data_IF_871690728842
#
_entry.id   IF_871690728842
#
_cell.length_a   1.000
_cell.length_b   1.000
_cell.length_c   1.000
_cell.angle_alpha   90.00
_cell.angle_beta   90.00
_cell.angle_gamma   90.00
#
_symmetry.space_group_name_H-M   'P 1'
#
loop_
_entity.id
_entity.type
_entity.pdbx_description
1 polymer ?
#
# COMPACT_ATOMS: atom_id res chain seq x y z
N UNK A 1 -8.43 10.12 2.07
CA UNK A 1 -7.88 9.59 0.64
C UNK A 1 -7.42 11.31 -0.15
N UNK A 2 -6.73 11.57 -1.24
CA UNK A 2 -6.76 12.48 -1.42
C UNK A 2 -7.52 12.54 -3.24
N UNK A 3 -8.56 11.89 -3.30
CA UNK A 3 -9.77 12.39 -4.03
C UNK A 3 -10.97 11.37 -3.39
N UNK A 4 -11.17 12.50 -1.58
CA UNK A 4 -11.72 12.65 -1.35
C UNK A 4 -12.71 13.48 -1.81
N UNK A 5 -14.65 13.42 -1.63
CA UNK A 5 -15.56 13.54 -2.45
C UNK A 5 -15.07 13.66 -3.49
N UNK A 6 -14.53 13.16 -4.06
CA UNK A 6 -14.47 13.12 -6.15
C UNK A 6 -13.86 14.09 -6.35
N UNK A 7 -12.63 14.72 -5.84
CA UNK A 7 -11.98 15.81 -6.19
C UNK A 7 -11.09 15.58 -7.05
N UNK A 8 -11.13 16.11 -8.42
CA UNK A 8 -9.97 15.65 -9.76
C UNK A 8 -8.81 16.94 -9.46
N UNK A 9 -7.57 16.45 -9.70
CA UNK A 9 -6.29 17.17 -9.44
C UNK A 9 -5.70 16.94 -10.14
N UNK A 10 -4.20 17.23 -11.01
CA UNK A 10 -2.98 16.70 -11.12
C UNK A 10 -2.69 15.80 -10.65
N UNK A 11 -2.60 15.67 -9.26
CA UNK A 11 -2.10 15.06 -7.77
C UNK A 11 -2.96 13.84 -8.53
N UNK A 12 -4.88 13.67 -8.45
CA UNK A 12 -5.38 12.17 -8.27
C UNK A 12 -5.63 11.91 -9.65
N UNK A 13 -5.64 12.59 -10.51
CA UNK A 13 -5.93 12.00 -11.97
C UNK A 13 -5.83 10.75 -12.08
N UNK A 14 -4.39 10.21 -12.01
CA UNK A 14 -4.01 8.99 -12.01
C UNK A 14 -5.63 8.40 -11.48
N UNK A 15 -5.51 8.82 -10.05
CA UNK A 15 -6.73 7.47 -9.59
C UNK A 15 -8.23 7.80 -9.87
N UNK A 16 -8.18 8.35 -10.84
CA UNK A 16 -9.33 8.19 -12.01
C UNK A 16 -8.88 7.48 -13.35
N UNK A 17 -8.26 6.93 -13.48
CA UNK A 17 -7.89 6.58 -14.71
C UNK A 17 -8.41 4.82 -14.93
N UNK A 18 -8.28 4.21 -15.53
CA UNK A 18 -8.91 2.93 -15.62
C UNK A 18 -8.23 1.91 -14.62
N UNK A 19 -8.95 0.65 -14.23
CA UNK A 19 -8.76 -0.23 -13.28
C UNK A 19 -7.43 -0.82 -12.89
N UNK A 20 -6.62 -1.13 -12.11
CA UNK A 20 -5.42 -1.93 -11.50
C UNK A 20 -4.54 -0.74 -12.10
N UNK A 21 -4.26 0.11 -11.20
CA UNK A 21 -3.20 1.25 -11.57
C UNK A 21 -2.13 1.59 -10.37
N UNK A 22 -1.16 1.56 -10.48
CA UNK A 22 -0.54 2.64 -9.05
C UNK A 22 -0.53 3.56 -8.94
N UNK A 23 -0.68 4.11 -7.79
CA UNK A 23 -0.43 5.41 -7.47
C UNK A 23 0.44 6.03 -6.30
N UNK A 24 1.69 6.60 -6.40
CA UNK A 24 2.68 6.94 -5.69
C UNK A 24 2.31 8.44 -4.96
N UNK A 25 2.52 8.83 -3.83
CA UNK A 25 2.73 10.20 -3.35
C UNK A 25 3.92 9.87 -2.19
N UNK A 26 4.37 11.07 -2.21
CA UNK A 26 5.16 11.61 -0.89
C UNK A 26 4.70 12.12 0.58
N UNK A 27 4.92 11.63 1.38
CA UNK A 27 4.33 11.75 3.05
C UNK A 27 5.67 12.51 3.12
N UNK A 28 5.53 13.70 4.23
CA UNK A 28 6.77 14.47 4.42
C UNK A 28 7.48 14.65 4.18
N UNK A 29 7.75 14.33 2.09
CA UNK A 29 8.36 15.03 1.34
C UNK A 29 9.65 13.55 1.78
N UNK A 30 9.91 12.92 1.71
CA UNK A 30 10.70 11.38 2.74
C UNK A 30 10.18 10.28 2.44
N UNK A 31 8.48 9.82 2.44
CA UNK A 31 8.63 8.77 1.91
C UNK A 31 7.66 8.37 1.00
N UNK A 32 7.38 7.28 0.16
CA UNK A 32 6.95 6.89 -1.09
C UNK A 32 5.91 6.03 -0.40
N UNK A 33 4.32 6.60 -0.50
CA UNK A 33 3.20 5.50 -0.15
C UNK A 33 2.40 5.38 -1.65
N UNK A 34 2.83 3.79 -1.71
CA UNK A 34 2.27 2.87 -2.81
C UNK A 34 0.71 2.66 -2.68
N UNK A 35 -0.01 3.22 -3.43
CA UNK A 35 -1.26 2.66 -2.99
C UNK A 35 -1.69 1.84 -4.83
N UNK A 36 -2.45 1.09 -4.42
CA UNK A 36 -3.11 0.08 -5.57
C UNK A 36 -4.94 0.77 -6.31
N UNK A 37 -4.59 0.99 -7.28
CA UNK A 37 -6.49 2.05 -7.81
C UNK A 37 -7.29 0.71 -8.05
N UNK A 38 -7.95 0.13 -7.37
CA UNK A 38 -8.74 -0.92 -7.94
C UNK A 38 -10.50 -0.89 -8.71
N UNK A 39 -10.35 0.98 -8.95
CA UNK A 39 -11.59 1.42 -9.62
C UNK A 39 -11.92 0.99 -11.04
N UNK A 40 -12.75 1.24 -11.16
CA UNK A 40 -13.38 1.78 -13.00
C UNK A 40 -13.22 3.40 -13.02
N UNK A 41 -12.94 4.02 -14.21
CA UNK A 41 -12.94 5.30 -14.65
C UNK A 41 -13.42 6.48 -14.10
N UNK A 42 -13.48 7.04 -13.75
CA UNK A 42 -14.24 8.10 -12.63
C UNK A 42 -14.56 7.86 -11.00
N UNK A 43 -14.49 6.78 -10.66
CA UNK A 43 -15.09 6.00 -9.70
C UNK A 43 -13.90 5.75 -8.73
N UNK A 44 -13.09 6.23 -8.25
CA UNK A 44 -11.75 6.38 -7.44
C UNK A 44 -11.87 5.64 -6.33
N UNK A 45 -11.38 3.88 -6.11
CA UNK A 45 -10.84 3.83 -4.48
C UNK A 45 -9.08 3.12 -4.67
N UNK A 46 -8.84 3.28 -3.67
CA UNK A 46 -7.13 3.50 -3.50
C UNK A 46 -7.03 2.70 -2.51
N UNK A 47 -6.68 1.64 -2.24
CA UNK A 47 -5.85 0.82 -1.02
C UNK A 47 -4.36 1.07 -1.10
N UNK A 48 -4.00 1.89 0.20
CA UNK A 48 -2.61 1.83 0.60
C UNK A 48 -1.64 0.80 0.98
N UNK A 49 -0.71 0.04 0.63
CA UNK A 49 -0.25 -1.11 0.67
C UNK A 49 0.75 -0.62 1.98
N UNK A 50 0.81 -1.48 3.05
CA UNK A 50 1.31 -0.92 4.28
C UNK A 50 2.32 -1.89 5.12
N UNK A 51 2.06 -2.94 4.82
CA UNK A 51 3.33 -4.08 4.97
C UNK A 51 3.00 -5.31 3.85
N UNK A 52 4.17 -6.19 3.92
CA UNK A 52 4.11 -7.26 2.87
C UNK A 52 5.11 -8.26 3.29
N UNK A 53 4.71 -9.42 3.15
CA UNK A 53 5.54 -10.76 3.45
C UNK A 53 7.04 -10.75 1.80
N UNK A 54 8.04 -10.87 2.48
CA UNK A 54 9.20 -10.26 1.10
C UNK A 54 9.32 -12.26 1.12
N UNK A 55 8.83 -12.28 0.03
CA UNK A 55 9.36 -14.10 -0.64
C UNK A 55 10.58 -13.88 -1.38
N UNK A 56 10.83 -12.91 -2.37
CA UNK A 56 12.20 -13.34 -3.12
C UNK A 56 12.84 -11.69 -3.01
N UNK A 57 13.70 -11.81 -3.61
CA UNK A 57 14.97 -10.96 -3.52
C UNK A 57 15.29 -9.88 -2.46
N UNK A 58 14.98 -10.72 -1.24
CA UNK A 58 15.46 -10.43 0.21
C UNK A 58 16.80 -9.43 0.11
N UNK A 59 17.99 -10.12 -0.76
CA UNK A 59 19.35 -9.63 -0.37
C UNK A 59 19.02 -8.05 -1.31
N UNK A 60 18.11 -7.92 -2.38
CA UNK A 60 18.38 -6.90 -3.06
C UNK A 60 17.36 -5.53 -2.02
N UNK A 61 16.20 -6.29 -1.27
CA UNK A 61 15.74 -5.24 -0.36
C UNK A 61 16.24 -4.80 0.51
N UNK A 62 17.20 -5.53 1.25
CA UNK A 62 18.41 -5.20 1.72
C UNK A 62 19.51 -4.10 1.92
N UNK A 63 19.99 -4.37 0.66
CA UNK A 63 20.68 -3.37 -0.33
C UNK A 63 19.66 -1.88 -0.15
N UNK A 64 18.52 -1.78 -0.69
CA UNK A 64 17.77 -0.85 -0.84
C UNK A 64 17.06 -0.01 0.53
N UNK A 65 17.45 -1.22 1.28
CA UNK A 65 16.87 -0.70 2.68
C UNK A 65 18.18 -0.31 3.67
N UNK A 66 19.10 -0.97 3.56
CA UNK A 66 20.44 -0.47 4.39
C UNK A 66 20.59 -1.28 5.48
N UNK A 67 19.30 -2.55 5.59
CA UNK A 67 19.81 -3.27 6.63
C UNK A 67 20.35 -4.43 6.81
N UNK A 68 20.85 -4.83 7.50
CA UNK A 68 22.13 -6.18 7.80
C UNK A 68 21.35 -7.20 7.49
N UNK A 69 20.05 -7.38 8.05
CA UNK A 69 19.42 -9.00 8.52
C UNK A 69 17.65 -8.40 7.98
N UNK A 70 17.38 -9.82 7.43
CA UNK A 70 15.81 -9.66 7.22
C UNK A 70 15.12 -9.82 8.47
N UNK A 71 14.50 -8.80 9.12
CA UNK A 71 12.99 -9.13 9.76
C UNK A 71 11.83 -8.17 9.84
N UNK A 72 11.11 -8.14 10.53
CA UNK A 72 9.90 -8.09 9.59
C UNK A 72 10.04 -6.23 9.48
N UNK A 73 10.52 -5.51 9.68
CA UNK A 73 10.83 -4.19 9.79
C UNK A 73 11.25 -3.92 8.69
N UNK A 74 11.83 -5.05 7.68
CA UNK A 74 12.14 -4.84 6.42
C UNK A 74 10.82 -4.33 4.85
N UNK A 75 9.85 -4.74 5.28
CA UNK A 75 8.59 -4.49 4.83
C UNK A 75 7.69 -4.26 5.84
N UNK A 76 7.57 -3.71 6.74
CA UNK A 76 6.46 -3.77 7.70
C UNK A 76 6.77 -1.86 7.89
N UNK A 77 5.27 -1.56 7.23
CA UNK A 77 5.12 0.36 7.46
C UNK A 77 5.17 0.47 5.42
N UNK A 78 4.48 1.51 5.55
CA UNK A 78 4.27 1.61 4.09
C UNK A 78 5.32 2.62 3.68
N UNK A 79 5.96 3.20 3.72
CA UNK A 79 7.36 3.61 3.70
C UNK A 79 8.60 2.38 3.18
N UNK A 80 8.64 1.58 4.26
CA UNK A 80 9.37 0.49 3.90
C UNK A 80 9.40 -0.40 3.27
N UNK A 81 8.16 -0.66 2.90
CA UNK A 81 7.43 -1.34 1.39
C UNK A 81 7.95 -0.62 0.29
N UNK A 82 7.39 0.78 -0.07
CA UNK A 82 8.10 1.31 -1.23
C UNK A 82 9.74 1.24 -1.25
N UNK A 83 10.53 1.72 0.07
CA UNK A 83 12.29 1.71 0.09
C UNK A 83 12.49 0.22 -0.33
N UNK A 84 11.99 -0.80 0.40
CA UNK A 84 12.09 -2.71 0.07
C UNK A 84 11.82 -2.93 -1.53
N UNK A 85 10.78 -2.57 -1.74
CA UNK A 85 10.87 -2.80 -3.39
C UNK A 85 11.27 -1.88 -4.48
N UNK A 86 12.02 -0.37 -4.23
CA UNK A 86 12.25 0.14 -5.07
C UNK A 86 11.06 0.92 -5.70
N UNK A 87 10.04 1.36 -4.79
CA UNK A 87 8.98 2.07 -5.71
C UNK A 87 9.40 3.58 -5.19
N UNK A 88 8.81 4.45 -6.51
CA UNK A 88 9.11 5.96 -6.31
C UNK A 88 7.67 6.15 -7.26
N UNK A 89 7.78 7.62 -6.36
CA UNK A 89 6.65 8.42 -7.03
C UNK A 89 6.88 8.46 -8.59
N UNK A 90 7.97 8.21 -9.54
CA UNK A 90 7.99 8.18 -11.09
C UNK A 90 6.93 7.13 -11.37
N UNK A 91 6.66 5.59 -10.18
CA UNK A 91 5.64 4.73 -10.61
C UNK A 91 4.10 5.37 -10.35
N UNK A 92 3.84 6.36 -10.07
CA UNK A 92 2.68 6.99 -10.23
C UNK A 92 1.88 6.56 -11.23
N UNK A 93 0.86 6.09 -11.89
CA UNK A 93 0.05 5.69 -13.09
C UNK A 93 0.50 4.62 -13.84
N UNK A 94 1.44 3.12 -13.37
CA UNK A 94 2.43 2.38 -14.20
C UNK A 94 0.82 1.63 -13.95
N UNK A 95 0.78 0.32 -14.74
CA UNK A 95 -0.21 -0.89 -14.73
C UNK A 95 -0.15 -1.73 -13.86
N UNK A 96 -0.49 -2.15 -13.34
CA UNK A 96 -0.50 -3.22 -12.43
C UNK A 96 -0.56 -4.60 -12.82
N UNK A 97 -0.66 -4.63 -14.23
CA UNK A 97 -1.17 -6.12 -14.82
C UNK A 97 0.30 -6.09 -15.63
N UNK A 98 1.45 -5.41 -15.81
CA UNK A 98 2.22 -5.42 -16.64
C UNK A 98 3.89 -5.72 -15.59
N UNK A 99 4.94 -5.92 -16.54
CA UNK A 99 5.90 -6.70 -15.73
C UNK A 99 7.17 -5.77 -14.99
N UNK A 100 6.81 -4.45 -14.63
CA UNK A 100 7.36 -3.60 -14.36
C UNK A 100 7.52 -3.95 -12.23
N UNK A 101 6.08 -3.71 -12.44
CA UNK A 101 5.25 -3.61 -10.97
C UNK A 101 3.92 -4.31 -11.49
N UNK A 102 3.47 -5.43 -10.68
CA UNK A 102 2.33 -6.32 -11.43
C UNK A 102 1.89 -7.27 -9.64
N UNK A 103 0.55 -7.45 -9.62
CA UNK A 103 -0.31 -8.13 -8.68
C UNK A 103 -0.49 -9.37 -9.57
N UNK A 104 0.16 -10.37 -8.49
CA UNK A 104 -0.65 -12.01 -9.24
C UNK A 104 -1.40 -12.65 -8.03
N UNK A 105 -1.91 -13.51 -8.73
CA UNK A 105 -2.82 -14.72 -7.58
C UNK A 105 -2.14 -15.88 -7.87
N UNK A 106 -1.14 -16.52 -6.56
CA UNK A 106 -0.52 -17.34 -6.57
C UNK A 106 -1.22 -18.65 -5.86
N UNK A 107 -2.58 -18.39 -6.01
CA UNK A 107 -3.33 -19.57 -5.76
C UNK A 107 -3.64 -19.76 -3.88
N UNK A 108 -2.73 -18.68 -2.97
CA UNK A 108 -3.08 -18.70 -1.66
C UNK A 108 -4.37 -18.55 -1.23
N UNK A 109 -5.01 -19.16 -0.51
CA UNK A 109 -6.63 -19.64 0.27
C UNK A 109 -6.41 -18.38 1.63
N UNK A 110 -7.08 -17.38 1.69
CA UNK A 110 -7.21 -16.60 3.11
C UNK A 110 -8.51 -17.04 3.57
N UNK A 111 -8.30 -17.33 4.72
CA UNK A 111 -10.39 -17.55 5.05
C UNK A 111 -10.56 -16.09 5.38
N UNK A 112 -11.67 -15.69 5.65
CA UNK A 112 -12.79 -14.64 5.92
C UNK A 112 -11.78 -14.49 7.35
N UNK A 113 -11.86 -15.41 8.33
CA UNK A 113 -12.01 -15.22 9.32
C UNK A 113 -10.96 -14.72 9.94
N UNK A 114 -9.55 -15.33 9.19
CA UNK A 114 -7.92 -14.65 9.10
C UNK A 114 -7.92 -13.31 8.92
N UNK A 115 -8.81 -12.57 8.62
CA UNK A 115 -9.06 -11.37 8.05
C UNK A 115 -9.38 -10.24 8.61
N UNK A 116 -8.66 -9.42 9.69
CA UNK A 116 -8.89 -8.88 10.70
C UNK A 116 -9.42 -7.30 10.08
N UNK A 117 -10.18 -6.21 10.71
CA UNK A 117 -10.59 -5.45 10.57
C UNK A 117 -10.82 -4.26 11.29
N UNK A 118 -10.00 -3.37 11.10
CA UNK A 118 -9.81 -2.47 12.53
C UNK A 118 -9.93 -1.14 11.61
N UNK A 119 -10.29 0.10 13.03
CA UNK A 119 -9.98 1.39 12.28
C UNK A 119 -8.41 2.12 11.95
N UNK A 120 -8.51 2.97 11.12
CA UNK A 120 -7.10 3.88 10.47
C UNK A 120 -6.10 3.58 11.47
N UNK A 121 -4.99 3.78 11.74
CA UNK A 121 -4.13 4.42 12.24
C UNK A 121 -3.39 5.58 11.66
N UNK A 122 -3.15 6.83 12.31
CA UNK A 122 -2.59 7.96 11.86
C UNK A 122 -3.12 8.92 11.02
N UNK A 123 -4.71 9.14 11.71
CA UNK A 123 -6.35 9.75 10.16
C UNK A 123 -6.38 10.34 10.72
N UNK A 124 -6.46 10.99 12.30
CA UNK A 124 -7.42 11.39 13.26
C UNK A 124 -8.45 13.01 12.39
N UNK A 125 -7.35 13.20 11.42
CA UNK A 125 -8.08 13.97 10.18
C UNK A 125 -9.03 14.16 9.81
N UNK A 126 -9.01 12.61 9.23
CA UNK A 126 -10.69 12.03 8.64
C UNK A 126 -12.11 11.64 9.41
N UNK A 127 -12.20 12.47 10.28
CA UNK A 127 -13.56 13.26 11.20
C UNK A 127 -13.77 11.98 11.42
N UNK A 128 -15.30 11.34 11.15
CA UNK A 128 -16.24 9.95 11.70
C UNK A 128 -15.22 9.25 10.84
N UNK A 129 -14.84 9.23 9.36
CA UNK A 129 -14.10 8.40 8.56
C UNK A 129 -13.13 7.77 9.29
N UNK A 130 -12.32 8.20 10.26
CA UNK A 130 -11.19 7.35 11.46
C UNK A 130 -11.39 6.79 11.53
N UNK A 131 -12.95 6.65 12.41
CA UNK A 131 -13.40 5.10 13.43
C UNK A 131 -13.95 4.30 12.50
N UNK A 132 -14.27 4.53 11.02
CA UNK A 132 -14.45 3.35 10.22
C UNK A 132 -13.31 2.30 10.10
N UNK A 133 -13.57 0.85 10.49
CA UNK A 133 -13.22 -0.26 9.97
C UNK A 133 -12.22 -0.51 8.99
N UNK A 134 -11.43 0.26 7.89
CA UNK A 134 -10.21 0.63 6.72
C UNK A 134 -9.30 -0.26 6.54
N UNK A 135 -8.71 -0.62 8.26
CA UNK A 135 -7.36 -1.27 7.84
C UNK A 135 -7.57 -2.20 7.96
N UNK A 136 -7.14 -3.29 6.95
CA UNK A 136 -7.07 -4.75 6.73
C UNK A 136 -5.78 -5.16 7.14
N UNK A 137 -6.33 -6.70 7.63
CA UNK A 137 -4.31 -7.58 8.13
C UNK A 137 -4.66 -8.76 7.82
N UNK A 138 -3.91 -9.53 8.17
CA UNK A 138 -3.97 -10.70 7.77
C UNK A 138 -3.59 -11.13 9.84
N UNK A 139 -4.70 -12.08 10.52
CA UNK A 139 -4.72 -12.64 11.51
C UNK A 139 -2.77 -13.38 12.25
N UNK A 140 -2.84 -12.84 13.25
CA UNK A 140 -1.09 -13.44 13.57
C UNK A 140 -0.12 -13.02 12.51
N UNK A 141 -0.13 -12.42 11.46
CA UNK A 141 1.13 -11.71 10.61
C UNK A 141 1.62 -11.46 11.61
N UNK A 142 3.15 -11.95 11.33
CA UNK A 142 4.33 -10.71 12.14
C UNK A 142 4.31 -9.62 11.09
N UNK A 143 4.18 -9.69 10.09
CA UNK A 143 4.65 -7.91 8.79
C UNK A 143 2.79 -7.88 9.30
N UNK A 144 3.22 -6.66 9.79
CA UNK A 144 2.01 -5.98 10.78
C UNK A 144 2.90 -4.56 10.54
N UNK A 145 1.90 -3.22 10.09
CA UNK A 145 2.44 -1.82 10.57
C UNK A 145 1.51 -1.33 11.54
N UNK A 146 2.35 -0.64 12.35
CA UNK A 146 1.56 0.05 13.43
C UNK A 146 1.64 -0.83 14.90
N UNK A 147 0.35 -0.93 15.74
CA UNK A 147 0.23 -1.22 16.81
C UNK A 147 -0.57 -2.86 16.75
N UNK A 148 -0.51 -3.39 17.32
CA UNK A 148 -1.20 -5.05 17.40
C UNK A 148 -2.20 -4.77 18.41
N UNK A 149 -3.35 -4.66 18.04
CA UNK A 149 -4.98 -4.71 18.88
C UNK A 149 -4.83 -6.66 19.27
#
# INVERSE_FOLDING_TARGET
SHAFNGTRTALTEVMYADAVSGYVYLCYGIHHLFNVVTNVTNTPHAILIRALEPLQGVNIMLQRTGKKNKDRTLTSGPGNVSKALGIHIRHTGVSLTEEMIFIADDGFVLHQKDIISTPRIGVDYADEDALLPYRFFIRDSIYLSGRRH
#
